data_IF_464119673539
#
_entry.id   IF_464119673539
#
_cell.length_a   1.000
_cell.length_b   1.000
_cell.length_c   1.000
_cell.angle_alpha   90.00
_cell.angle_beta   90.00
_cell.angle_gamma   90.00
#
_symmetry.space_group_name_H-M   'P 1'
#
loop_
_entity.id
_entity.type
_entity.pdbx_description
1 polymer ?
#
# COMPACT_ATOMS: atom_id res chain seq x y z
N UNK A 1 0.52 18.18 0.75
CA UNK A 1 -0.09 18.21 -0.62
C UNK A 1 -1.84 18.47 -0.41
N UNK A 2 -2.19 19.14 -1.39
CA UNK A 2 -3.71 19.62 -1.56
C UNK A 2 -3.98 18.59 -2.99
N UNK A 3 -3.35 19.13 -3.97
CA UNK A 3 -3.53 18.23 -4.95
C UNK A 3 -2.03 17.50 -5.57
N UNK A 4 -2.32 16.70 -6.57
CA UNK A 4 -1.05 15.69 -7.08
C UNK A 4 -0.34 16.55 -7.71
N UNK A 5 -0.23 17.72 -7.94
CA UNK A 5 1.53 18.44 -8.19
C UNK A 5 1.81 19.12 -7.28
N UNK A 6 1.75 19.06 -5.63
CA UNK A 6 2.29 19.10 -4.93
C UNK A 6 2.86 18.30 -4.59
N UNK A 7 2.82 16.97 -5.07
CA UNK A 7 3.71 15.62 -4.51
C UNK A 7 5.40 16.27 -5.43
N UNK A 8 5.50 17.09 -6.21
CA UNK A 8 6.30 17.60 -6.84
C UNK A 8 7.54 18.32 -5.89
N UNK A 9 7.11 19.05 -4.38
CA UNK A 9 7.52 19.52 -3.89
C UNK A 9 8.01 18.43 -2.65
N UNK A 10 7.55 17.40 -2.45
CA UNK A 10 7.73 16.52 -1.70
C UNK A 10 8.81 15.66 -1.88
N UNK A 11 9.08 14.61 -0.92
CA UNK A 11 9.72 13.29 -1.13
C UNK A 11 9.37 12.28 -0.44
N UNK A 12 9.26 10.99 -1.61
CA UNK A 12 8.90 10.02 -1.02
C UNK A 12 10.26 8.71 -0.45
N UNK A 13 9.43 8.29 0.39
CA UNK A 13 10.94 6.75 0.47
C UNK A 13 10.39 5.91 -0.10
N UNK A 14 11.44 5.71 -0.88
CA UNK A 14 11.10 4.36 -1.76
C UNK A 14 11.12 3.11 -1.04
N UNK A 15 9.89 2.53 -2.12
CA UNK A 15 10.27 1.15 -1.77
C UNK A 15 10.21 0.19 -3.48
N UNK A 16 11.57 -0.77 -2.65
CA UNK A 16 11.96 -1.80 -3.76
C UNK A 16 12.24 -3.34 -3.09
N UNK A 17 11.28 -4.25 -4.00
CA UNK A 17 11.64 -5.43 -3.42
C UNK A 17 12.87 -6.26 -3.62
N UNK A 18 13.61 -5.45 -4.48
CA UNK A 18 15.14 -5.97 -4.60
C UNK A 18 16.03 -4.55 -4.27
N UNK A 19 17.35 -5.13 -3.64
CA UNK A 19 18.28 -3.48 -3.51
C UNK A 19 18.95 -3.35 -4.65
N UNK A 20 19.03 -2.37 -5.09
CA UNK A 20 19.13 -1.59 -6.04
C UNK A 20 18.24 -1.27 -7.28
N UNK A 21 17.49 -2.29 -7.11
CA UNK A 21 15.96 -1.72 -8.09
C UNK A 21 15.48 -0.55 -7.84
N UNK A 22 14.99 0.32 -9.38
CA UNK A 22 14.15 1.25 -9.01
C UNK A 22 12.92 1.06 -8.23
N UNK A 23 13.09 2.58 -7.20
CA UNK A 23 11.93 2.03 -6.32
C UNK A 23 10.44 2.36 -7.31
N UNK A 24 9.43 2.18 -6.74
CA UNK A 24 7.64 1.38 -7.15
C UNK A 24 7.29 2.91 -7.32
N UNK A 25 6.63 3.67 -8.42
CA UNK A 25 5.93 4.69 -8.61
C UNK A 25 5.20 5.05 -7.38
N UNK A 26 4.50 5.83 -7.31
CA UNK A 26 3.23 6.63 -6.95
C UNK A 26 2.10 6.29 -7.57
N UNK A 27 1.13 5.12 -7.10
CA UNK A 27 -0.03 5.27 -7.93
C UNK A 27 -1.10 5.51 -7.49
N UNK A 28 -2.43 6.42 -8.22
CA UNK A 28 -3.12 6.82 -8.23
C UNK A 28 -4.15 6.75 -8.98
N UNK A 29 -5.20 6.78 -8.62
CA UNK A 29 -6.79 6.94 -9.68
C UNK A 29 -6.91 8.62 -9.86
N UNK A 30 -6.73 8.74 -11.40
CA UNK A 30 -6.90 9.84 -12.33
C UNK A 30 -7.80 10.17 -12.41
N UNK A 31 -8.91 11.19 -11.99
CA UNK A 31 -10.56 11.63 -12.22
C UNK A 31 -10.38 12.11 -13.13
N UNK A 32 -9.46 13.03 -13.93
CA UNK A 32 -9.57 14.00 -14.75
C UNK A 32 -10.22 13.86 -16.01
N UNK A 33 -9.85 12.27 -16.08
CA UNK A 33 -10.13 12.08 -17.57
C UNK A 33 -11.86 11.39 -17.83
N UNK A 34 -12.52 11.35 -16.27
CA UNK A 34 -13.95 11.10 -16.51
C UNK A 34 -14.28 10.01 -16.33
N UNK A 35 -12.97 8.83 -16.43
CA UNK A 35 -13.45 7.38 -16.36
C UNK A 35 -12.66 6.52 -15.03
N UNK A 36 -11.63 6.97 -14.25
CA UNK A 36 -11.28 6.54 -13.25
C UNK A 36 -9.95 5.44 -13.44
N UNK A 37 -9.18 5.80 -14.65
CA UNK A 37 -8.07 5.04 -14.86
C UNK A 37 -6.89 5.24 -13.71
N UNK A 38 -5.71 4.35 -13.46
CA UNK A 38 -5.09 4.27 -12.11
C UNK A 38 -3.65 4.96 -13.59
N UNK A 39 -3.15 6.08 -12.43
CA UNK A 39 -1.59 6.65 -13.48
C UNK A 39 -0.66 6.19 -12.70
N UNK A 40 0.44 6.67 -12.80
CA UNK A 40 1.62 6.34 -12.47
C UNK A 40 2.62 7.81 -12.58
N UNK A 41 3.07 8.03 -11.04
CA UNK A 41 3.74 9.00 -11.25
C UNK A 41 5.21 9.00 -10.37
N UNK A 42 6.57 9.02 -11.11
CA UNK A 42 7.94 8.96 -10.21
C UNK A 42 8.45 10.07 -9.53
N UNK A 43 8.26 9.53 -8.47
CA UNK A 43 8.33 10.47 -7.40
C UNK A 43 10.07 10.82 -6.82
N UNK A 44 10.44 11.91 -6.18
CA UNK A 44 12.11 12.04 -5.78
C UNK A 44 11.96 11.20 -4.67
N UNK A 45 12.95 10.27 -4.22
CA UNK A 45 13.00 9.59 -3.13
C UNK A 45 14.67 9.18 -2.59
N UNK A 46 15.04 9.96 -1.59
CA UNK A 46 16.18 10.13 -0.96
C UNK A 46 16.87 8.61 -0.44
N UNK A 47 15.62 8.21 0.29
CA UNK A 47 15.73 6.84 1.09
C UNK A 47 15.23 5.53 0.13
N UNK A 48 15.74 4.23 -0.40
CA UNK A 48 15.21 3.56 -0.69
C UNK A 48 14.89 2.36 0.39
N UNK A 49 13.91 1.35 0.36
CA UNK A 49 14.16 0.12 1.37
C UNK A 49 13.19 -0.99 0.64
N UNK A 50 13.21 -2.29 1.54
CA UNK A 50 12.82 -3.46 0.64
C UNK A 50 12.13 -4.31 1.54
N UNK A 51 11.29 -3.72 2.90
CA UNK A 51 10.76 -4.56 3.75
C UNK A 51 9.63 -3.37 4.55
N UNK A 52 8.60 -3.73 5.08
CA UNK A 52 7.37 -3.08 5.49
C UNK A 52 7.51 -2.24 6.60
N UNK A 53 8.34 -3.19 7.98
CA UNK A 53 8.78 -1.60 8.69
C UNK A 53 9.69 -0.83 8.75
N UNK A 54 10.91 -0.89 7.66
CA UNK A 54 12.48 0.21 7.54
C UNK A 54 10.84 0.80 6.62
N UNK A 55 9.95 0.83 5.71
CA UNK A 55 9.08 1.72 4.85
C UNK A 55 8.07 2.76 5.85
N UNK A 56 7.73 2.21 7.04
CA UNK A 56 6.87 2.33 8.16
C UNK A 56 7.74 3.37 8.99
N UNK A 57 9.18 3.41 9.62
CA UNK A 57 9.83 3.67 10.40
C UNK A 57 10.68 5.02 9.82
N UNK A 58 10.53 5.14 8.19
CA UNK A 58 11.86 5.67 7.49
C UNK A 58 9.97 7.20 7.29
N UNK A 59 9.26 6.70 7.33
CA UNK A 59 8.02 8.03 7.07
C UNK A 59 8.27 8.43 8.71
N UNK A 60 7.78 7.74 9.73
CA UNK A 60 7.70 8.48 11.02
C UNK A 60 8.86 8.98 11.10
N UNK A 61 10.36 8.92 10.95
CA UNK A 61 11.64 9.85 10.91
C UNK A 61 11.07 10.76 10.21
N UNK A 62 10.51 10.88 9.22
CA UNK A 62 10.32 12.41 8.41
C UNK A 62 11.11 12.72 7.31
N UNK A 63 11.14 11.22 6.62
CA UNK A 63 12.18 10.43 5.80
C UNK A 63 11.22 11.03 4.27
N UNK A 64 10.03 10.83 4.33
CA UNK A 64 9.05 11.14 3.09
C UNK A 64 7.55 10.55 3.54
N UNK A 65 6.94 10.60 2.27
CA UNK A 65 5.52 10.15 1.84
C UNK A 65 5.96 8.63 1.47
N UNK A 66 4.86 7.86 2.42
CA UNK A 66 4.65 6.52 2.13
C UNK A 66 3.66 5.89 2.03
N UNK A 67 3.24 5.16 0.46
CA UNK A 67 2.25 4.61 0.18
C UNK A 67 2.12 2.82 0.79
N UNK A 68 0.45 2.61 1.80
CA UNK A 68 0.77 1.01 2.01
C UNK A 68 -0.69 1.34 2.48
N UNK A 69 -1.29 0.27 2.45
CA UNK A 69 -2.85 0.10 2.86
C UNK A 69 -3.24 0.42 4.15
N UNK A 70 -4.26 0.99 3.98
CA UNK A 70 -4.76 1.52 5.22
C UNK A 70 -4.74 0.88 6.66
N UNK A 71 -5.01 -0.77 6.43
CA UNK A 71 -4.78 -1.02 7.60
C UNK A 71 -3.75 -1.60 8.10
N UNK A 72 -2.69 -1.15 7.26
CA UNK A 72 -1.01 -1.85 8.20
C UNK A 72 -1.05 -0.13 8.78
N UNK A 73 -1.67 0.92 8.37
CA UNK A 73 -1.29 2.38 9.20
C UNK A 73 -2.14 2.67 9.82
N UNK A 74 -3.32 1.55 10.64
CA UNK A 74 -4.33 2.12 10.95
C UNK A 74 -4.40 2.65 12.42
N UNK A 75 -3.06 2.34 13.38
CA UNK A 75 -2.45 2.86 14.67
C UNK A 75 -1.92 3.83 14.67
N UNK A 76 -1.20 4.33 13.39
CA UNK A 76 -0.37 5.17 13.66
C UNK A 76 -1.44 6.58 12.68
N UNK A 77 -2.80 6.26 11.95
CA UNK A 77 -3.56 7.31 11.17
C UNK A 77 -4.25 7.30 12.79
N UNK A 78 -4.57 6.70 13.59
CA UNK A 78 -5.55 6.99 15.34
C UNK A 78 -5.00 7.55 16.22
N UNK A 79 -3.60 7.36 16.03
CA UNK A 79 -2.27 8.31 17.18
C UNK A 79 -1.97 9.24 16.79
N UNK A 80 -2.21 10.17 15.20
CA UNK A 80 -1.74 11.14 14.62
C UNK A 80 -0.35 10.80 14.10
N UNK A 81 -0.14 9.69 14.70
CA UNK A 81 1.64 10.27 13.89
C UNK A 81 1.97 9.65 12.25
N UNK A 82 0.99 8.94 11.78
CA UNK A 82 0.77 9.28 10.45
C UNK A 82 -0.99 10.31 10.06
N UNK A 83 -0.24 10.73 8.73
CA UNK A 83 -1.47 11.84 8.33
C UNK A 83 -1.72 11.33 6.69
N UNK A 84 -3.07 11.55 6.73
CA UNK A 84 -3.27 10.70 5.20
C UNK A 84 -3.56 11.61 4.41
N UNK A 85 -2.39 12.25 3.07
CA UNK A 85 -2.52 12.81 2.46
C UNK A 85 -3.23 12.53 0.75
N UNK A 86 -3.99 13.00 -0.01
CA UNK A 86 -4.66 12.90 -0.94
C UNK A 86 -5.57 11.84 -1.01
N UNK A 87 -6.77 12.30 -0.41
CA UNK A 87 -7.62 10.67 -0.08
C UNK A 87 -8.49 10.65 -0.97
N UNK A 88 -8.41 11.19 -1.81
CA UNK A 88 -9.38 10.94 -3.08
C UNK A 88 -8.42 10.65 -4.62
N UNK A 89 -7.43 10.46 -4.39
CA UNK A 89 -6.76 9.78 -5.09
C UNK A 89 -5.58 8.65 -4.92
N UNK A 90 -6.44 7.71 -4.15
CA UNK A 90 -6.10 5.97 -3.84
C UNK A 90 -5.35 5.48 -4.93
N UNK A 91 -4.72 4.50 -4.52
CA UNK A 91 -4.17 3.58 -5.30
C UNK A 91 -5.03 2.27 -5.46
N UNK A 92 -4.86 1.69 -6.60
CA UNK A 92 -5.63 0.75 -6.52
C UNK A 92 -5.73 -0.30 -5.48
N UNK A 93 -6.91 -0.95 -5.15
CA UNK A 93 -7.07 -1.88 -4.02
C UNK A 93 -6.33 -2.92 -4.48
N UNK A 94 -5.47 -3.42 -3.29
CA UNK A 94 -4.47 -4.54 -3.52
C UNK A 94 -4.84 -5.93 -2.94
N UNK A 95 -5.26 -6.53 -4.47
CA UNK A 95 -5.60 -7.98 -4.05
C UNK A 95 -4.60 -8.96 -3.20
N UNK A 96 -5.63 -9.16 -2.31
CA UNK A 96 -4.82 -10.18 -1.51
C UNK A 96 -5.55 -11.49 -1.69
N UNK A 97 -4.78 -12.87 -2.10
CA UNK A 97 -5.09 -14.14 -2.39
C UNK A 97 -4.63 -14.97 -1.20
N UNK A 98 -5.57 -16.18 -0.32
CA UNK A 98 -4.76 -17.63 -0.10
C UNK A 98 -4.74 -18.59 -1.03
N UNK A 99 -3.26 -18.45 -0.63
CA UNK A 99 -2.54 -19.60 -1.37
C UNK A 99 -2.83 -20.88 -0.51
N UNK A 100 -2.90 -22.35 -1.37
CA UNK A 100 -2.75 -23.42 -0.52
C UNK A 100 -2.06 -24.63 -2.23
N UNK A 101 -1.83 -25.83 -1.45
CA UNK A 101 -1.30 -26.78 -2.62
C UNK A 101 -2.38 -27.52 -3.22
N UNK A 102 -1.91 -27.58 -4.40
CA UNK A 102 -3.51 -27.98 -5.04
C UNK A 102 -3.03 -29.68 -4.57
N UNK A 103 -3.86 -29.89 -3.58
CA UNK A 103 -4.11 -31.54 -3.90
C UNK A 103 -5.68 -31.82 -4.23
N UNK A 104 -5.57 -33.33 -4.62
CA UNK A 104 -7.38 -33.88 -5.16
C UNK A 104 -8.35 -33.55 -3.78
N UNK A 105 -7.84 -33.54 -2.60
CA UNK A 105 -8.05 -33.96 -1.47
C UNK A 105 -7.89 -33.13 -0.49
N UNK A 106 -8.33 -31.43 -0.10
CA UNK A 106 -8.06 -31.02 1.22
C UNK A 106 -9.32 -31.72 2.21
N UNK A 107 -8.03 -31.57 3.54
CA UNK A 107 -8.47 -32.10 5.03
C UNK A 107 -9.09 -30.78 5.19
N UNK A 108 -10.40 -31.62 5.68
CA UNK A 108 -11.88 -30.79 5.94
C UNK A 108 -11.11 -29.58 7.06
N UNK A 109 -9.87 -30.10 8.07
CA UNK A 109 -9.43 -28.86 8.84
C UNK A 109 -8.85 -27.61 8.38
N UNK A 110 -8.20 -27.79 6.60
CA UNK A 110 -7.60 -26.93 6.04
C UNK A 110 -8.84 -25.86 5.24
N UNK A 111 -10.40 -26.62 5.29
CA UNK A 111 -11.19 -25.68 4.19
C UNK A 111 -11.97 -24.60 5.65
N UNK A 112 -12.14 -25.45 6.45
CA UNK A 112 -12.70 -24.73 7.58
C UNK A 112 -11.93 -23.44 8.14
N UNK A 113 -10.50 -23.80 8.38
CA UNK A 113 -9.60 -22.83 8.17
C UNK A 113 -9.74 -21.74 6.97
N UNK A 114 -9.84 -22.10 5.79
CA UNK A 114 -9.95 -21.10 4.22
C UNK A 114 -11.15 -20.18 4.63
N UNK A 115 -12.21 -20.71 4.54
CA UNK A 115 -13.61 -20.25 5.11
C UNK A 115 -13.21 -19.34 6.22
N UNK A 116 -13.15 -19.55 7.15
CA UNK A 116 -12.90 -18.75 8.24
C UNK A 116 -11.72 -17.32 7.99
N UNK A 117 -11.14 -17.76 7.62
CA UNK A 117 -10.24 -16.56 6.93
C UNK A 117 -10.64 -15.66 5.84
N UNK A 118 -11.25 -16.30 4.76
CA UNK A 118 -12.31 -15.46 3.95
C UNK A 118 -12.99 -14.34 4.66
N UNK A 119 -13.99 -15.50 5.56
CA UNK A 119 -14.69 -14.57 6.19
C UNK A 119 -14.16 -13.31 7.43
N UNK A 120 -12.93 -13.13 7.81
CA UNK A 120 -12.41 -12.30 8.16
C UNK A 120 -12.14 -11.31 7.68
N UNK A 121 -11.46 -11.96 6.39
CA UNK A 121 -11.07 -10.68 5.47
C UNK A 121 -12.16 -9.95 4.53
N UNK A 122 -13.08 -10.35 4.77
CA UNK A 122 -14.43 -9.64 4.18
C UNK A 122 -14.60 -8.04 4.67
N UNK A 123 -13.96 -8.41 6.22
CA UNK A 123 -14.24 -7.17 7.08
C UNK A 123 -13.11 -6.02 6.57
N UNK A 124 -12.30 -6.31 6.04
CA UNK A 124 -11.04 -5.33 5.03
C UNK A 124 -11.30 -4.81 4.33
N UNK A 125 -12.29 -4.99 3.62
CA UNK A 125 -12.93 -4.28 2.15
C UNK A 125 -12.95 -2.91 2.12
#
# INVERSE_FOLDING_TARGET
PMHLDDLDAHVMVGYATTLGAKPYPFEYLDTTAGSGVYAWRMLKANVTVNNAESYSNACLAGLGIIQVPRVSAREQLLDGSFIEVLPALMARPMPISLLYPNRRHLPKRVQVFMDWLSELMQTYR
#
